data_IF_319718026691
#
_entry.id   IF_319718026691
#
_cell.length_a   1.000
_cell.length_b   1.000
_cell.length_c   1.000
_cell.angle_alpha   90.00
_cell.angle_beta   90.00
_cell.angle_gamma   90.00
#
_symmetry.space_group_name_H-M   'P 1'
#
loop_
_entity.id
_entity.type
_entity.pdbx_description
1 polymer ?
#
# COMPACT_ATOMS: atom_id res chain seq x y z
N UNK A 1 8.66 -20.26 13.16
CA UNK A 1 8.26 -20.53 11.55
C UNK A 1 8.30 -21.84 11.23
N UNK A 2 7.98 -22.65 10.67
CA UNK A 2 8.18 -24.59 10.43
C UNK A 2 8.89 -23.91 8.82
N UNK A 3 9.70 -24.24 8.58
CA UNK A 3 10.21 -24.46 7.13
C UNK A 3 9.36 -25.13 6.10
N UNK A 4 9.11 -25.11 4.73
CA UNK A 4 8.40 -25.57 3.93
C UNK A 4 9.43 -26.14 2.76
N UNK A 5 9.77 -27.52 2.70
CA UNK A 5 10.15 -28.49 1.82
C UNK A 5 9.68 -28.69 0.17
N UNK A 6 9.88 -28.76 -1.15
CA UNK A 6 9.25 -29.47 -1.57
C UNK A 6 10.54 -30.60 -2.17
N UNK A 7 10.08 -31.85 -2.26
CA UNK A 7 10.70 -32.87 -2.62
C UNK A 7 11.28 -32.86 -4.65
N UNK A 8 12.34 -32.73 -4.88
CA UNK A 8 13.24 -32.20 -6.18
C UNK A 8 12.97 -33.70 -6.80
N UNK A 9 13.43 -34.57 -6.21
CA UNK A 9 13.82 -35.80 -6.58
C UNK A 9 13.35 -37.12 -5.21
N UNK A 10 12.81 -37.96 -6.03
CA UNK A 10 12.57 -38.82 -4.99
C UNK A 10 13.33 -39.90 -3.86
N UNK A 11 13.19 -40.29 -2.97
CA UNK A 11 13.58 -40.74 -1.69
C UNK A 11 13.11 -41.88 -1.61
N UNK A 12 13.84 -43.04 -1.41
CA UNK A 12 13.28 -44.44 -0.81
C UNK A 12 14.11 -44.84 0.25
N UNK A 13 13.73 -44.84 1.46
CA UNK A 13 14.60 -45.22 2.70
C UNK A 13 15.30 -46.98 2.24
N UNK A 14 16.26 -47.13 2.47
CA UNK A 14 16.79 -48.29 2.60
C UNK A 14 16.66 -48.98 3.33
N UNK A 15 15.87 -48.13 5.08
CA UNK A 15 16.23 -48.39 6.52
C UNK A 15 14.73 -48.63 6.82
N UNK A 16 13.99 -50.12 6.98
CA UNK A 16 12.35 -50.26 7.08
C UNK A 16 12.63 -50.02 7.96
N UNK A 17 13.29 -50.91 9.29
CA UNK A 17 13.03 -51.03 10.64
C UNK A 17 14.01 -50.05 10.98
N UNK A 18 13.67 -48.69 11.73
CA UNK A 18 14.45 -47.68 12.50
C UNK A 18 15.36 -48.32 13.50
N UNK A 19 16.28 -47.56 14.27
CA UNK A 19 16.69 -47.66 15.78
C UNK A 19 15.82 -46.28 16.23
N UNK A 20 15.59 -46.80 17.36
CA UNK A 20 14.48 -45.64 18.28
C UNK A 20 15.35 -46.13 19.67
N UNK A 21 15.58 -45.04 20.83
CA UNK A 21 15.93 -45.26 21.56
C UNK A 21 15.90 -44.15 22.64
N UNK A 22 15.81 -43.98 23.53
CA UNK A 22 15.42 -42.52 24.60
C UNK A 22 16.91 -42.25 24.95
N UNK A 23 16.45 -40.81 25.51
CA UNK A 23 17.73 -40.25 26.05
C UNK A 23 18.30 -40.82 27.37
N UNK A 24 19.86 -41.08 27.22
CA UNK A 24 20.62 -41.49 28.49
C UNK A 24 20.91 -43.02 27.60
N UNK A 25 19.88 -43.91 26.49
CA UNK A 25 20.66 -45.24 26.48
C UNK A 25 21.93 -45.11 25.35
N UNK A 26 22.05 -46.36 26.14
CA UNK A 26 24.08 -46.53 25.85
C UNK A 26 23.52 -47.85 24.54
N UNK A 27 24.33 -47.26 23.63
CA UNK A 27 24.34 -47.81 22.51
C UNK A 27 26.10 -47.64 21.92
N UNK A 28 26.34 -48.94 20.86
CA UNK A 28 27.50 -49.21 20.22
C UNK A 28 27.58 -48.60 19.11
N UNK A 29 28.56 -47.55 18.71
CA UNK A 29 28.48 -47.08 17.67
C UNK A 29 29.99 -47.51 16.59
N UNK A 30 29.63 -47.43 14.85
CA UNK A 30 30.97 -47.44 14.26
C UNK A 30 30.66 -46.39 13.32
N UNK A 31 31.69 -45.88 12.81
CA UNK A 31 32.22 -44.98 11.79
C UNK A 31 31.80 -46.09 10.98
N UNK A 32 31.14 -45.86 9.88
CA UNK A 32 30.83 -46.63 8.82
C UNK A 32 30.92 -45.63 7.35
N UNK A 33 31.76 -46.26 6.54
CA UNK A 33 31.94 -44.74 5.51
C UNK A 33 29.97 -44.72 4.70
N UNK A 34 30.08 -43.01 4.88
CA UNK A 34 29.01 -42.75 4.22
C UNK A 34 29.17 -41.43 3.34
N UNK A 35 28.33 -41.31 2.77
CA UNK A 35 28.34 -39.88 1.96
C UNK A 35 28.34 -38.42 2.48
N UNK A 36 27.29 -38.92 3.65
CA UNK A 36 26.84 -37.92 4.82
C UNK A 36 27.43 -37.98 6.35
N UNK A 37 28.65 -36.89 6.15
CA UNK A 37 29.10 -36.11 7.04
C UNK A 37 28.87 -35.50 8.32
N UNK A 38 28.97 -36.43 9.26
CA UNK A 38 28.02 -36.16 10.74
C UNK A 38 27.43 -36.74 11.26
N UNK A 39 27.49 -38.19 10.51
CA UNK A 39 26.52 -39.46 10.98
C UNK A 39 27.11 -40.12 11.43
N UNK A 40 26.68 -41.01 12.65
CA UNK A 40 27.95 -42.37 13.31
C UNK A 40 26.54 -43.51 13.07
N UNK A 41 27.11 -44.54 12.64
CA UNK A 41 26.07 -45.69 12.76
C UNK A 41 26.12 -46.72 13.91
N UNK A 42 24.97 -46.50 14.65
CA UNK A 42 24.69 -46.85 16.20
C UNK A 42 23.84 -48.40 15.95
N UNK A 43 23.99 -49.28 17.06
CA UNK A 43 23.32 -50.05 17.71
C UNK A 43 22.49 -50.52 19.05
N UNK A 44 21.40 -50.45 18.89
CA UNK A 44 20.73 -50.38 20.52
C UNK A 44 21.15 -51.92 21.07
N UNK A 45 20.77 -52.03 22.07
CA UNK A 45 20.43 -53.42 23.12
C UNK A 45 19.71 -54.50 22.08
N UNK A 46 18.29 -53.92 21.59
CA UNK A 46 17.61 -54.59 20.87
C UNK A 46 18.06 -55.35 19.91
N UNK A 47 19.57 -55.02 19.17
CA UNK A 47 19.88 -54.95 17.98
C UNK A 47 19.29 -54.47 16.46
N UNK A 48 18.70 -53.42 16.80
CA UNK A 48 18.42 -52.49 15.87
C UNK A 48 19.07 -51.52 15.77
N UNK A 49 19.65 -50.99 14.54
CA UNK A 49 20.94 -50.11 13.95
C UNK A 49 20.34 -48.87 12.90
N UNK A 50 20.92 -48.05 13.10
CA UNK A 50 20.98 -46.66 12.22
C UNK A 50 21.48 -45.43 12.70
N UNK A 51 21.54 -44.59 11.69
CA UNK A 51 21.88 -43.81 11.55
C UNK A 51 21.81 -42.49 12.76
N UNK A 52 22.96 -42.24 13.26
CA UNK A 52 22.21 -41.08 14.94
C UNK A 52 23.91 -39.81 14.34
N UNK A 53 22.82 -38.62 14.18
CA UNK A 53 23.69 -37.43 14.26
C UNK A 53 24.75 -37.16 15.00
N UNK A 54 26.07 -37.10 15.64
CA UNK A 54 27.32 -36.98 16.13
C UNK A 54 27.21 -36.70 17.19
N UNK A 55 26.35 -34.99 16.98
CA UNK A 55 26.48 -34.17 17.88
C UNK A 55 25.45 -34.41 18.45
N UNK A 56 24.27 -35.45 18.33
CA UNK A 56 23.40 -36.05 19.59
C UNK A 56 24.15 -37.00 20.01
N UNK A 57 24.98 -37.67 20.07
CA UNK A 57 25.42 -38.51 21.06
C UNK A 57 26.87 -38.07 22.03
N UNK A 58 26.83 -38.41 22.96
CA UNK A 58 28.25 -38.31 24.07
C UNK A 58 29.04 -39.93 23.76
N UNK A 59 30.25 -39.34 23.35
CA UNK A 59 31.18 -40.65 22.76
C UNK A 59 32.19 -41.58 23.91
N UNK A 60 32.00 -42.86 24.57
CA UNK A 60 33.07 -43.32 24.93
C UNK A 60 33.91 -44.53 24.21
N UNK A 61 35.02 -44.89 24.73
CA UNK A 61 35.76 -46.21 24.26
C UNK A 61 34.75 -47.66 23.93
N UNK A 62 34.42 -47.51 22.49
CA UNK A 62 33.25 -48.40 21.76
C UNK A 62 31.96 -48.67 22.26
N UNK A 63 31.61 -47.15 22.69
CA UNK A 63 30.39 -47.06 23.57
C UNK A 63 29.80 -45.77 23.25
N UNK A 64 28.47 -45.45 22.49
CA UNK A 64 27.71 -43.98 22.88
C UNK A 64 26.38 -43.79 23.96
N UNK A 65 26.24 -42.72 24.34
CA UNK A 65 24.82 -42.37 25.56
C UNK A 65 24.63 -41.25 24.15
N UNK A 66 22.96 -41.83 23.95
CA UNK A 66 22.32 -40.81 23.52
C UNK A 66 21.94 -39.40 24.49
N UNK A 67 21.70 -38.46 23.66
CA UNK A 67 22.06 -37.23 24.33
C UNK A 67 20.18 -36.87 24.53
N UNK A 68 19.32 -37.25 23.78
CA UNK A 68 17.79 -36.65 23.84
C UNK A 68 17.15 -38.35 22.92
N UNK A 69 15.88 -38.21 23.30
CA UNK A 69 15.15 -39.23 22.68
C UNK A 69 15.23 -39.35 20.97
N UNK A 70 15.44 -40.49 20.49
CA UNK A 70 15.64 -40.47 18.86
C UNK A 70 14.94 -41.92 18.21
N UNK A 71 14.50 -41.34 17.11
CA UNK A 71 14.14 -42.12 15.92
C UNK A 71 14.85 -41.75 14.69
N UNK A 72 15.61 -43.07 14.17
CA UNK A 72 16.33 -42.77 12.75
C UNK A 72 15.49 -43.44 11.21
N UNK A 73 14.10 -42.93 11.63
CA UNK A 73 13.26 -43.14 10.77
C UNK A 73 13.64 -42.04 9.81
N UNK A 74 13.66 -42.75 8.36
CA UNK A 74 13.64 -41.95 7.17
C UNK A 74 12.48 -41.96 6.57
N UNK A 75 12.23 -41.29 5.57
CA UNK A 75 10.40 -41.28 5.11
C UNK A 75 10.99 -41.79 3.21
N UNK A 76 10.08 -42.24 2.65
CA UNK A 76 10.17 -42.62 1.49
C UNK A 76 8.91 -41.61 0.69
N UNK A 77 9.45 -40.83 -0.08
CA UNK A 77 9.07 -39.38 -0.55
C UNK A 77 9.12 -39.82 -2.02
N UNK A 78 7.78 -39.27 -2.56
CA UNK A 78 7.53 -38.58 -4.34
C UNK A 78 7.93 -37.14 -4.33
N UNK A 79 8.99 -37.39 -5.71
CA UNK A 79 8.74 -35.94 -6.61
C UNK A 79 7.58 -34.93 -6.32
N UNK A 80 7.70 -34.04 -5.88
CA UNK A 80 6.71 -32.63 -5.95
C UNK A 80 6.07 -32.64 -4.14
N UNK A 81 6.25 -33.63 -3.78
CA UNK A 81 5.54 -33.76 -2.47
C UNK A 81 5.90 -32.56 -1.42
N UNK A 82 5.56 -32.67 0.02
CA UNK A 82 5.94 -31.39 0.36
C UNK A 82 6.01 -31.82 1.91
N UNK A 83 7.26 -31.02 2.57
CA UNK A 83 7.84 -31.71 3.94
C UNK A 83 7.85 -30.53 4.85
N UNK A 84 6.90 -30.43 5.66
CA UNK A 84 7.43 -29.39 6.47
C UNK A 84 8.36 -29.85 7.95
N UNK A 85 9.21 -28.74 7.60
CA UNK A 85 10.62 -28.97 7.94
C UNK A 85 10.55 -28.46 9.64
N UNK A 86 10.62 -29.30 11.15
CA UNK A 86 10.59 -29.16 12.05
C UNK A 86 12.53 -28.71 12.32
N UNK A 87 13.23 -29.40 12.44
CA UNK A 87 14.62 -28.96 12.01
C UNK A 87 15.49 -29.84 10.90
N UNK A 88 16.85 -28.87 10.72
CA UNK A 88 17.45 -29.88 9.93
C UNK A 88 18.65 -29.76 10.52
N UNK A 89 19.45 -30.73 10.46
CA UNK A 89 20.57 -31.32 11.16
C UNK A 89 21.83 -32.18 10.39
N UNK A 90 23.08 -31.98 10.00
CA UNK A 90 23.85 -32.87 9.03
C UNK A 90 23.67 -32.90 7.93
N UNK A 91 22.97 -31.92 7.17
CA UNK A 91 22.70 -32.01 5.99
C UNK A 91 21.00 -33.08 5.59
N UNK A 92 20.74 -33.30 6.57
CA UNK A 92 19.08 -33.81 6.54
C UNK A 92 18.15 -33.30 7.51
N UNK A 93 16.85 -33.14 6.80
CA UNK A 93 15.50 -32.70 7.14
C UNK A 93 15.21 -33.51 7.73
N UNK A 94 14.86 -33.31 9.24
CA UNK A 94 13.34 -33.81 10.15
C UNK A 94 12.27 -33.15 9.74
N UNK A 95 11.29 -33.76 9.43
CA UNK A 95 9.85 -33.06 9.54
C UNK A 95 8.73 -33.79 9.05
N UNK A 96 7.37 -33.17 8.76
CA UNK A 96 6.73 -34.55 8.24
C UNK A 96 6.19 -34.04 7.13
N UNK A 97 5.67 -34.71 6.75
CA UNK A 97 4.32 -35.11 5.26
C UNK A 97 3.01 -34.66 5.54
N UNK A 98 2.94 -34.12 4.66
CA UNK A 98 1.56 -33.92 4.58
C UNK A 98 0.28 -34.48 5.33
N UNK A 99 0.67 -36.30 5.23
CA UNK A 99 -0.58 -37.25 5.44
C UNK A 99 -0.10 -37.43 7.41
N UNK A 100 1.38 -36.49 7.48
CA UNK A 100 1.68 -36.20 9.31
C UNK A 100 2.45 -37.30 9.14
N UNK A 101 3.01 -37.93 8.50
CA UNK A 101 4.02 -39.10 8.68
C UNK A 101 5.31 -38.18 8.92
N UNK A 102 6.27 -38.43 10.17
CA UNK A 102 7.35 -38.01 10.46
C UNK A 102 8.70 -38.87 10.38
N UNK A 103 9.73 -38.21 9.80
CA UNK A 103 11.25 -39.16 9.65
C UNK A 103 12.10 -38.03 8.90
N UNK A 104 13.14 -38.57 8.48
CA UNK A 104 14.16 -38.28 7.69
C UNK A 104 14.52 -37.77 6.35
N UNK A 105 14.83 -36.89 5.65
CA UNK A 105 14.95 -36.35 4.45
C UNK A 105 16.15 -35.89 4.07
N UNK A 106 16.92 -36.40 2.94
CA UNK A 106 18.03 -35.55 2.88
C UNK A 106 18.00 -34.33 2.29
N UNK A 107 18.88 -33.04 2.19
CA UNK A 107 18.42 -32.30 1.78
C UNK A 107 18.78 -31.81 0.57
N UNK A 108 20.14 -32.86 -0.15
CA UNK A 108 19.46 -32.62 -1.89
C UNK A 108 18.18 -33.04 -2.42
N UNK A 109 17.59 -34.00 -2.07
CA UNK A 109 16.64 -34.96 -2.76
C UNK A 109 15.47 -32.80 -2.40
N UNK A 110 15.61 -32.09 -1.73
CA UNK A 110 14.82 -31.07 -1.31
C UNK A 110 15.17 -30.00 -1.88
N UNK A 111 14.07 -29.07 -1.98
CA UNK A 111 14.38 -27.55 -2.50
C UNK A 111 13.34 -26.52 -1.53
N UNK A 112 14.05 -25.62 -1.04
CA UNK A 112 12.81 -24.26 -0.09
C UNK A 112 11.67 -23.86 -0.76
N UNK A 113 10.49 -24.45 -0.18
CA UNK A 113 9.60 -23.19 -0.69
C UNK A 113 9.35 -21.67 -0.09
N UNK A 114 9.96 -20.98 -0.74
CA UNK A 114 9.44 -19.31 -0.20
C UNK A 114 7.71 -19.02 -0.07
N UNK A 115 7.96 -18.62 1.12
CA UNK A 115 6.90 -18.22 1.48
C UNK A 115 7.19 -16.66 1.43
N UNK A 116 6.21 -16.49 0.92
CA UNK A 116 6.25 -14.40 0.72
C UNK A 116 5.67 -13.86 2.09
N UNK A 117 6.23 -12.94 2.75
CA UNK A 117 6.76 -12.39 4.03
C UNK A 117 4.97 -11.85 4.22
N UNK A 118 4.51 -11.76 5.30
CA UNK A 118 3.35 -11.41 5.29
C UNK A 118 3.51 -10.05 4.92
N UNK A 119 2.58 -9.27 4.32
CA UNK A 119 2.13 -7.77 4.08
C UNK A 119 1.31 -7.19 5.10
N UNK A 120 1.06 -5.84 5.90
CA UNK A 120 0.23 -5.28 6.24
C UNK A 120 -0.97 -4.83 5.68
N UNK A 121 -2.45 -5.46 6.05
CA UNK A 121 -3.69 -5.08 5.25
C UNK A 121 -4.05 -3.68 6.03
N UNK A 122 -4.24 -2.91 5.01
CA UNK A 122 -4.77 -1.91 5.03
C UNK A 122 -6.19 -1.68 5.00
N UNK A 123 -7.12 -1.14 5.40
CA UNK A 123 -8.64 -1.27 4.67
C UNK A 123 -8.96 -0.03 4.01
N UNK A 124 -9.69 -0.15 2.74
CA UNK A 124 -9.99 1.17 1.70
C UNK A 124 -9.81 2.45 2.46
N UNK A 125 -10.90 2.47 3.40
CA UNK A 125 -11.02 3.95 4.41
C UNK A 125 -9.43 4.59 4.87
N UNK A 126 -8.70 3.73 5.72
CA UNK A 126 -7.06 3.53 5.46
C UNK A 126 -5.94 4.43 4.85
N UNK A 127 -6.31 3.02 3.20
CA UNK A 127 -5.67 4.09 1.86
C UNK A 127 -6.10 5.33 1.81
N UNK A 128 -7.26 5.56 1.46
CA UNK A 128 -8.07 6.50 0.81
C UNK A 128 -7.04 8.01 2.01
N UNK A 129 -7.44 7.15 3.25
CA UNK A 129 -7.38 8.79 3.99
C UNK A 129 -5.37 9.16 4.17
N UNK A 130 -4.39 7.63 3.83
CA UNK A 130 -3.33 8.15 3.31
C UNK A 130 -2.93 8.68 2.08
N UNK A 131 -3.54 8.66 0.91
CA UNK A 131 -3.75 8.96 -0.11
C UNK A 131 -3.94 10.32 -0.66
N UNK A 132 -4.98 10.96 0.22
CA UNK A 132 -5.44 11.85 0.44
C UNK A 132 -4.59 13.06 0.94
N UNK A 133 -3.47 12.11 2.07
CA UNK A 133 -2.18 13.07 2.85
C UNK A 133 -1.60 13.02 1.89
N UNK A 134 -1.21 12.02 1.74
CA UNK A 134 0.36 12.17 0.96
C UNK A 134 0.19 12.90 -0.66
N UNK A 135 -0.55 12.93 -1.39
CA UNK A 135 -1.56 13.55 -2.63
C UNK A 135 -1.07 15.20 -2.41
N UNK A 136 -1.66 15.62 -0.75
CA UNK A 136 -1.05 17.03 -0.28
C UNK A 136 0.34 17.54 0.11
N UNK A 137 0.76 16.54 0.21
CA UNK A 137 2.62 16.66 1.09
C UNK A 137 3.15 16.61 -0.69
N UNK A 138 2.50 15.52 -1.39
CA UNK A 138 3.79 15.75 -2.79
C UNK A 138 3.59 17.51 -3.20
N UNK A 139 2.17 17.71 -3.66
CA UNK A 139 1.86 19.02 -4.05
C UNK A 139 3.01 19.89 -3.57
N UNK A 140 3.12 19.81 -1.87
CA UNK A 140 3.49 21.18 -1.12
C UNK A 140 5.24 20.91 -1.04
N UNK A 141 5.61 19.62 -1.10
CA UNK A 141 6.96 19.44 -1.52
C UNK A 141 7.72 19.80 -2.62
N UNK A 142 6.80 19.30 -3.89
CA UNK A 142 7.17 19.63 -5.37
C UNK A 142 7.12 21.50 -5.53
N UNK A 143 6.16 21.90 -4.79
CA UNK A 143 5.90 23.59 -5.00
C UNK A 143 7.28 24.08 -3.97
N UNK A 144 7.86 23.70 -2.79
CA UNK A 144 8.98 23.93 -2.19
C UNK A 144 10.01 23.65 -3.00
N UNK A 145 10.34 22.80 -3.64
CA UNK A 145 11.57 22.65 -4.33
C UNK A 145 11.20 23.22 -5.84
N UNK A 146 10.46 23.73 -6.03
CA UNK A 146 9.80 24.80 -7.04
C UNK A 146 10.66 26.60 -6.97
N UNK A 147 9.99 26.79 -6.07
CA UNK A 147 11.15 27.35 -4.77
C UNK A 147 12.12 27.99 -4.84
N UNK A 148 12.40 26.43 -4.44
CA UNK A 148 14.12 26.46 -4.25
C UNK A 148 14.62 26.88 -5.49
N UNK A 149 14.36 26.21 -6.58
CA UNK A 149 15.10 26.44 -7.83
C UNK A 149 14.55 27.41 -8.78
N UNK A 150 13.47 28.26 -8.40
CA UNK A 150 13.31 29.56 -9.49
C UNK A 150 12.82 30.53 -8.72
N UNK A 151 12.67 30.72 -7.67
CA UNK A 151 11.89 31.24 -6.54
C UNK A 151 10.47 31.35 -6.29
N UNK A 152 10.04 32.31 -5.44
CA UNK A 152 8.82 32.04 -5.10
C UNK A 152 7.59 32.52 -6.34
N UNK A 153 7.56 33.94 -6.18
CA UNK A 153 6.68 34.39 -8.01
C UNK A 153 6.66 33.27 -9.04
N UNK A 154 7.38 32.95 -9.19
CA UNK A 154 7.52 31.65 -10.43
C UNK A 154 6.84 30.38 -10.12
N UNK A 155 7.26 30.09 -8.49
CA UNK A 155 6.40 29.09 -7.91
C UNK A 155 4.91 28.51 -8.11
N UNK A 156 4.54 30.42 -8.04
CA UNK A 156 3.41 30.47 -7.57
C UNK A 156 2.63 30.56 -9.02
N UNK A 157 3.14 31.41 -9.85
CA UNK A 157 2.35 31.36 -11.41
C UNK A 157 2.64 30.31 -11.82
N UNK A 158 3.45 29.06 -12.05
CA UNK A 158 3.54 27.60 -12.43
C UNK A 158 2.60 26.80 -11.42
N UNK A 159 2.43 27.15 -9.78
CA UNK A 159 1.44 26.46 -9.12
C UNK A 159 0.03 26.41 -9.68
N UNK A 160 -0.35 27.71 -9.81
CA UNK A 160 -1.49 28.01 -10.11
C UNK A 160 -1.77 27.46 -11.52
N UNK A 161 -1.31 27.40 -12.63
CA UNK A 161 -1.61 26.98 -13.77
C UNK A 161 -1.64 25.09 -13.75
N UNK A 162 -1.06 24.38 -13.24
CA UNK A 162 -0.93 23.17 -12.76
C UNK A 162 -2.13 22.51 -12.24
N UNK A 163 -2.63 23.75 -11.19
CA UNK A 163 -4.00 23.56 -10.05
C UNK A 163 -5.09 23.51 -11.40
N UNK A 164 -4.80 24.78 -12.15
CA UNK A 164 -6.05 24.54 -13.05
C UNK A 164 -6.57 23.60 -13.95
N UNK A 165 -5.05 23.44 -14.76
CA UNK A 165 -5.24 22.06 -15.80
C UNK A 165 -5.11 20.89 -14.84
N UNK A 166 -5.04 20.29 -13.52
CA UNK A 166 -5.41 19.68 -12.98
C UNK A 166 -6.80 19.70 -11.96
N UNK A 167 -7.14 20.44 -11.93
CA UNK A 167 -9.04 21.40 -11.50
C UNK A 167 -10.24 20.15 -12.75
N UNK A 168 -9.64 20.71 -13.96
CA UNK A 168 -10.27 20.13 -15.21
C UNK A 168 -10.44 18.56 -15.10
N UNK A 169 -9.08 17.78 -14.28
CA UNK A 169 -9.10 16.65 -14.52
C UNK A 169 -9.56 15.86 -13.26
N UNK A 170 -9.72 16.36 -12.44
CA UNK A 170 -10.31 16.06 -10.70
C UNK A 170 -12.08 16.40 -11.46
N UNK A 171 -12.50 17.54 -11.94
CA UNK A 171 -14.25 17.47 -12.57
C UNK A 171 -14.38 16.48 -13.21
N UNK A 172 -13.34 16.10 -14.58
CA UNK A 172 -14.24 15.14 -15.14
C UNK A 172 -14.31 13.52 -14.96
N UNK A 173 -13.00 13.16 -14.01
CA UNK A 173 -12.83 12.48 -13.00
C UNK A 173 -14.28 11.87 -12.04
N UNK A 174 -14.24 13.19 -11.54
CA UNK A 174 -15.80 13.15 -11.05
C UNK A 174 -17.08 13.16 -11.52
N UNK A 175 -17.40 13.89 -12.82
CA UNK A 175 -18.70 13.64 -13.84
C UNK A 175 -18.45 11.87 -13.69
N UNK A 176 -17.19 11.32 -14.50
CA UNK A 176 -17.04 10.29 -14.77
C UNK A 176 -17.92 8.87 -13.41
N UNK A 177 -16.95 9.34 -12.33
CA UNK A 177 -17.42 8.75 -10.94
C UNK A 177 -19.31 8.93 -10.94
N UNK A 178 -19.65 10.24 -10.72
CA UNK A 178 -20.84 10.03 -10.55
C UNK A 178 -21.93 10.20 -11.31
N UNK A 179 -21.66 8.93 -12.88
CA UNK A 179 -22.36 8.84 -14.19
C UNK A 179 -22.74 10.03 -14.88
N UNK A 180 -22.24 11.07 -14.85
CA UNK A 180 -22.43 12.44 -15.34
C UNK A 180 -21.85 12.58 -16.85
N UNK A 181 -22.42 13.26 -17.53
CA UNK A 181 -21.47 14.53 -18.45
C UNK A 181 -20.91 15.20 -18.44
N UNK A 182 -21.43 16.30 -17.73
CA UNK A 182 -21.83 17.85 -17.20
C UNK A 182 -22.59 17.81 -15.80
N UNK A 183 -22.43 18.60 -14.96
CA UNK A 183 -24.12 19.15 -14.18
C UNK A 183 -25.25 19.48 -14.83
N UNK A 184 -26.60 19.71 -14.28
CA UNK A 184 -27.57 19.68 -14.91
C UNK A 184 -27.71 21.41 -15.07
N UNK A 185 -27.39 21.84 -13.71
CA UNK A 185 -27.49 23.41 -13.19
C UNK A 185 -26.14 24.54 -12.21
N UNK A 186 -26.33 24.94 -12.29
CA UNK A 186 -25.69 25.90 -10.77
C UNK A 186 -25.94 25.08 -10.01
N UNK A 187 -27.13 24.86 -9.03
CA UNK A 187 -27.12 23.84 -7.69
C UNK A 187 -26.81 22.53 -7.68
N UNK A 188 -26.80 21.89 -9.34
CA UNK A 188 -25.93 20.73 -9.54
C UNK A 188 -24.53 20.63 -9.39
N UNK A 189 -23.76 21.34 -10.28
CA UNK A 189 -22.00 22.07 -10.27
C UNK A 189 -21.58 22.25 -8.60
N UNK A 190 -22.79 22.90 -7.59
CA UNK A 190 -22.17 23.17 -6.36
C UNK A 190 -22.17 22.02 -5.76
N UNK A 191 -23.23 21.20 -6.07
CA UNK A 191 -23.48 19.57 -5.44
C UNK A 191 -22.32 18.89 -5.84
N UNK A 192 -21.87 18.72 -6.71
CA UNK A 192 -20.77 18.17 -7.51
C UNK A 192 -19.39 18.85 -7.16
N UNK A 193 -18.89 19.48 -6.43
CA UNK A 193 -17.66 20.42 -6.04
C UNK A 193 -18.20 20.05 -4.16
N UNK A 194 -19.42 19.84 -3.80
CA UNK A 194 -19.14 20.00 -2.33
C UNK A 194 -19.06 18.04 -2.05
N UNK A 195 -19.69 17.28 -2.84
CA UNK A 195 -19.28 15.81 -3.44
C UNK A 195 -17.84 15.64 -3.37
N UNK A 196 -16.57 16.13 -4.01
CA UNK A 196 -15.45 16.06 -3.77
C UNK A 196 -14.56 16.42 -3.11
N UNK A 197 -15.24 18.09 -2.51
CA UNK A 197 -14.39 18.49 -1.54
C UNK A 197 -14.39 17.25 -0.10
N UNK A 198 -16.04 16.80 -0.10
CA UNK A 198 -16.39 15.98 0.97
C UNK A 198 -15.73 14.27 0.53
N UNK A 199 -15.35 14.18 -0.61
CA UNK A 199 -14.29 12.53 -0.67
C UNK A 199 -13.29 12.96 -0.61
N UNK A 200 -12.21 14.09 -1.10
CA UNK A 200 -10.97 13.72 -1.37
C UNK A 200 -10.24 15.13 -0.40
N UNK A 201 -10.86 16.35 0.61
CA UNK A 201 -10.71 17.09 1.58
C UNK A 201 -10.95 17.00 2.94
N UNK A 202 -12.59 16.52 2.68
CA UNK A 202 -12.99 16.07 4.28
C UNK A 202 -12.46 17.16 4.78
N UNK A 203 -11.76 16.65 6.33
CA UNK A 203 -11.22 17.54 7.56
C UNK A 203 -10.77 18.70 7.29
N UNK A 204 -9.76 18.85 6.07
CA UNK A 204 -8.51 19.85 5.10
C UNK A 204 -9.28 20.85 4.54
N UNK A 205 -10.56 20.39 4.33
CA UNK A 205 -11.50 21.92 3.26
C UNK A 205 -12.70 22.14 4.06
N UNK A 206 -12.95 22.74 4.69
CA UNK A 206 -14.26 22.87 5.40
C UNK A 206 -14.84 24.09 4.69
N UNK A 207 -15.72 23.60 3.60
CA UNK A 207 -16.23 24.82 2.98
C UNK A 207 -18.12 24.82 2.68
N UNK A 208 -18.83 25.42 2.99
CA UNK A 208 -20.33 26.19 2.80
C UNK A 208 -20.90 25.95 1.59
N UNK A 209 -21.57 25.77 1.00
CA UNK A 209 -21.85 26.24 -0.70
C UNK A 209 -23.63 26.35 -0.56
N UNK A 210 -23.67 27.67 -1.25
CA UNK A 210 -24.98 28.33 -1.37
C UNK A 210 -25.54 28.65 -2.43
N UNK A 211 -26.94 28.65 -2.52
CA UNK A 211 -27.24 29.21 -3.83
C UNK A 211 -28.48 30.46 -3.21
N UNK A 212 -27.93 31.65 -4.16
CA UNK A 212 -28.03 32.77 -3.54
C UNK A 212 -29.42 32.79 -4.57
N UNK A 213 -29.81 32.70 -5.85
CA UNK A 213 -30.63 32.54 -6.98
C UNK A 213 -30.56 31.62 -7.89
N UNK A 214 -30.96 32.06 -8.79
CA UNK A 214 -31.05 30.67 -10.11
C UNK A 214 -29.66 31.04 -11.21
N UNK A 215 -28.99 31.88 -10.89
CA UNK A 215 -27.75 32.50 -11.74
C UNK A 215 -26.32 32.72 -10.46
N UNK A 216 -26.80 32.91 -9.51
CA UNK A 216 -25.79 32.91 -8.54
C UNK A 216 -25.49 31.62 -7.34
N UNK A 217 -24.23 31.45 -6.68
CA UNK A 217 -24.09 30.84 -5.75
C UNK A 217 -22.90 31.09 -5.06
N UNK A 218 -22.89 31.04 -3.62
CA UNK A 218 -21.89 31.45 -2.89
C UNK A 218 -20.79 30.46 -2.31
N UNK A 219 -19.81 30.74 -2.10
CA UNK A 219 -19.24 29.49 -1.07
C UNK A 219 -18.43 30.30 -0.21
N UNK A 220 -18.40 29.43 1.03
CA UNK A 220 -17.70 29.86 2.34
C UNK A 220 -16.59 28.82 2.74
N UNK A 221 -15.18 29.17 2.74
CA UNK A 221 -14.39 28.56 3.14
C UNK A 221 -13.93 28.86 4.63
N UNK A 222 -13.88 28.08 5.51
CA UNK A 222 -13.34 28.21 6.90
C UNK A 222 -12.13 27.70 7.06
N UNK A 223 -12.18 26.78 6.53
CA UNK A 223 -10.53 25.85 6.67
C UNK A 223 -9.99 25.45 5.44
N UNK A 224 -8.66 26.04 5.19
CA UNK A 224 -8.11 25.61 4.10
C UNK A 224 -6.95 24.88 4.50
N UNK A 225 -6.15 23.55 4.16
CA UNK A 225 -4.87 22.84 4.45
C UNK A 225 -4.09 23.25 3.70
N UNK A 226 -3.97 24.54 2.55
CA UNK A 226 -3.32 24.94 1.81
C UNK A 226 -2.81 25.80 1.80
N UNK A 227 -3.77 26.41 2.36
CA UNK A 227 -3.27 27.67 3.46
C UNK A 227 -2.43 27.93 4.59
N UNK A 228 -2.78 26.63 5.66
CA UNK A 228 -2.54 26.14 6.83
C UNK A 228 -1.26 25.68 6.36
N UNK A 229 -0.57 25.05 5.31
CA UNK A 229 0.67 24.46 4.78
C UNK A 229 1.22 25.43 4.39
N UNK A 230 0.77 26.89 3.88
CA UNK A 230 1.31 27.99 3.07
C UNK A 230 2.03 28.64 4.61
N UNK A 231 0.83 28.69 5.28
CA UNK A 231 1.62 29.40 7.03
C UNK A 231 2.97 28.50 7.50
N UNK A 232 2.67 27.08 7.50
CA UNK A 232 3.72 26.53 7.77
C UNK A 232 5.55 26.40 7.51
N UNK A 233 5.30 26.65 6.25
CA UNK A 233 6.13 26.55 4.92
C UNK A 233 7.24 28.02 5.31
N UNK A 234 6.96 29.31 6.19
CA UNK A 234 7.67 30.23 6.62
C UNK A 234 8.33 30.89 5.21
N UNK A 235 7.08 31.23 4.17
CA UNK A 235 7.63 31.74 3.31
C UNK A 235 7.36 33.31 3.03
N UNK A 236 7.92 34.04 2.15
CA UNK A 236 7.52 35.52 2.51
C UNK A 236 6.42 36.15 2.42
N UNK A 237 5.23 35.53 1.42
CA UNK A 237 3.76 35.25 1.83
C UNK A 237 3.17 34.52 1.34
N UNK A 238 1.67 34.59 1.89
CA UNK A 238 1.30 33.39 2.22
C UNK A 238 -0.10 33.00 1.55
N UNK A 239 -0.52 33.82 0.61
CA UNK A 239 -1.91 34.07 -0.09
C UNK A 239 -1.47 32.71 -1.96
N UNK A 240 -0.39 32.39 -1.96
CA UNK A 240 -0.15 31.24 -3.50
C UNK A 240 -1.25 30.54 -2.72
N UNK A 241 -1.79 29.84 -2.36
CA UNK A 241 -3.00 28.92 -2.17
C UNK A 241 -4.06 29.56 -2.84
N UNK A 242 -4.40 31.11 -2.32
CA UNK A 242 -5.26 31.80 -2.87
C UNK A 242 -5.17 32.11 -4.63
N UNK A 243 -4.14 32.65 -4.77
CA UNK A 243 -3.54 32.10 -5.99
C UNK A 243 -3.96 31.26 -7.05
N UNK A 244 -3.71 30.00 -6.72
CA UNK A 244 -4.54 28.63 -7.26
C UNK A 244 -5.99 28.62 -7.43
N UNK A 245 -6.08 28.51 -6.01
CA UNK A 245 -7.59 28.88 -6.04
C UNK A 245 -8.75 29.59 -7.05
N UNK A 246 -7.97 30.90 -6.89
CA UNK A 246 -9.24 32.07 -7.89
C UNK A 246 -9.08 31.43 -9.71
N UNK A 247 -7.70 30.68 -10.00
CA UNK A 247 -7.97 29.87 -11.11
C UNK A 247 -8.71 28.62 -11.16
N UNK A 248 -9.05 28.14 -10.48
CA UNK A 248 -9.50 26.86 -10.22
C UNK A 248 -11.39 27.20 -10.21
N UNK A 249 -11.51 28.06 -9.81
CA UNK A 249 -12.98 28.54 -10.12
C UNK A 249 -13.47 28.31 -11.67
N UNK A 250 -12.98 29.12 -12.05
CA UNK A 250 -13.24 29.11 -13.71
C UNK A 250 -13.00 27.82 -14.43
N UNK A 251 -11.82 27.24 -14.09
CA UNK A 251 -12.02 25.51 -14.38
C UNK A 251 -12.59 24.17 -13.99
N UNK A 252 -13.32 24.75 -12.79
CA UNK A 252 -14.03 24.07 -12.64
C UNK A 252 -15.88 24.05 -13.11
N UNK A 253 -16.06 25.49 -12.97
CA UNK A 253 -17.09 25.54 -13.80
C UNK A 253 -17.49 25.59 -15.23
N UNK A 254 -16.17 25.71 -15.80
CA UNK A 254 -15.98 25.53 -17.22
C UNK A 254 -16.44 23.83 -17.54
N UNK A 255 -15.83 23.10 -16.77
CA UNK A 255 -15.62 22.07 -16.62
C UNK A 255 -17.09 21.38 -16.84
N UNK A 256 -17.67 21.91 -15.73
CA UNK A 256 -19.03 21.20 -15.26
C UNK A 256 -19.93 21.84 -15.71
N UNK A 257 -20.25 23.36 -16.17
CA UNK A 257 -20.93 24.07 -16.71
C UNK A 257 -20.48 24.36 -18.15
N UNK A 258 -20.05 23.26 -19.22
CA UNK A 258 -19.32 24.57 -20.18
C UNK A 258 -20.82 24.91 -21.29
N UNK A 259 -20.14 25.79 -21.74
CA UNK A 259 -21.04 26.86 -22.45
C UNK A 259 -21.15 27.95 -21.96
N UNK A 260 -21.43 27.78 -20.88
CA UNK A 260 -21.66 29.15 -19.92
C UNK A 260 -20.41 29.84 -19.64
N UNK A 261 -20.51 31.56 -19.85
CA UNK A 261 -19.62 32.20 -19.09
C UNK A 261 -19.78 32.67 -17.69
N UNK A 262 -19.28 32.58 -16.76
CA UNK A 262 -18.96 33.02 -15.31
C UNK A 262 -18.58 34.22 -15.11
N UNK A 263 -18.70 34.82 -13.66
CA UNK A 263 -18.25 36.04 -13.75
C UNK A 263 -18.08 35.81 -11.33
N UNK A 264 -16.71 35.33 -11.28
CA UNK A 264 -16.40 34.85 -10.01
C UNK A 264 -15.96 35.43 -9.48
N UNK A 265 -15.91 36.02 -8.31
CA UNK A 265 -16.18 37.13 -7.19
C UNK A 265 -15.51 36.75 -6.23
N UNK A 266 -14.31 37.16 -5.61
CA UNK A 266 -13.12 36.79 -4.43
C UNK A 266 -13.54 38.00 -3.32
N UNK A 267 -14.37 38.01 -2.79
CA UNK A 267 -14.34 39.19 -1.44
C UNK A 267 -13.60 38.90 -0.25
N UNK A 268 -13.82 37.77 0.25
CA UNK A 268 -12.68 37.82 1.12
C UNK A 268 -11.79 36.57 0.82
N UNK A 269 -10.47 36.57 1.51
CA UNK A 269 -9.45 35.87 1.25
C UNK A 269 -8.48 35.02 2.69
N UNK A 270 -8.49 33.94 3.14
CA UNK A 270 -7.37 33.61 4.28
C UNK A 270 -5.85 33.97 3.80
N UNK A 271 -5.68 33.90 2.81
CA UNK A 271 -4.25 33.87 2.97
C UNK A 271 -3.83 35.37 2.55
N UNK A 272 -4.94 36.42 2.53
CA UNK A 272 -4.57 38.17 2.74
C UNK A 272 -5.47 38.90 3.97
N UNK A 273 -5.66 37.94 4.93
CA UNK A 273 -5.55 38.26 6.05
C UNK A 273 -7.14 38.42 6.64
N UNK A 274 -8.00 37.55 5.74
CA UNK A 274 -9.60 37.64 6.39
C UNK A 274 -9.54 36.30 6.73
N UNK A 275 -10.75 36.18 8.16
CA UNK A 275 -11.32 35.15 8.79
C UNK A 275 -11.61 33.87 7.99
N UNK A 276 -12.10 34.02 6.52
CA UNK A 276 -12.31 33.09 5.86
C UNK A 276 -11.88 33.75 4.21
N UNK A 277 -12.54 32.53 3.69
CA UNK A 277 -12.43 32.70 2.11
C UNK A 277 -13.81 32.62 1.65
N UNK A 278 -14.30 33.98 0.97
CA UNK A 278 -15.77 33.84 0.42
C UNK A 278 -15.69 34.25 -0.95
N UNK A 279 -16.54 33.16 -1.65
CA UNK A 279 -16.52 33.27 -3.08
C UNK A 279 -17.80 33.51 -3.87
N UNK A 280 -18.40 34.25 -4.90
CA UNK A 280 -19.42 34.44 -5.60
C UNK A 280 -19.01 34.25 -6.69
N UNK A 281 -19.77 33.02 -7.37
CA UNK A 281 -19.92 32.85 -8.96
C UNK A 281 -21.16 32.89 -9.73
N UNK A 282 -21.43 33.88 -10.33
CA UNK A 282 -22.62 34.67 -11.21
C UNK A 282 -22.78 34.10 -12.70
N UNK A 283 -23.35 33.59 -13.16
CA UNK A 283 -23.52 33.29 -14.59
C UNK A 283 -23.49 34.72 -15.55
N UNK A 284 -23.24 34.79 -16.11
CA UNK A 284 -23.40 36.11 -17.19
C UNK A 284 -24.62 35.42 -18.01
N UNK A 285 -25.43 36.92 -18.45
CA UNK A 285 -26.70 36.38 -18.99
C UNK A 285 -25.79 36.40 -20.28
N UNK A 286 -26.86 35.82 -21.22
CA UNK A 286 -26.21 36.27 -22.90
C UNK A 286 -27.05 37.27 -23.01
N UNK A 287 -26.33 38.38 -23.75
CA UNK A 287 -26.46 39.61 -24.30
C UNK A 287 -27.41 38.89 -25.54
N UNK A 288 -28.86 38.81 -24.95
CA UNK A 288 -30.05 38.53 -26.50
C UNK A 288 -29.58 39.47 -27.22
N UNK A 289 -30.02 38.73 -29.28
CA UNK A 289 -29.23 40.06 -30.17
C UNK A 289 -30.43 41.57 -29.62
N UNK A 290 -29.85 42.44 -29.78
CA UNK A 290 -29.95 44.21 -30.02
C UNK A 290 -31.06 43.80 -31.23
N UNK A 291 -32.20 44.37 -30.43
CA UNK A 291 -33.77 44.24 -31.37
C UNK A 291 -33.81 45.12 -32.46
N UNK A 292 -33.28 44.96 -33.33
CA UNK A 292 -33.17 45.19 -34.83
C UNK A 292 -33.84 46.80 -34.74
N UNK A 293 -33.16 47.70 -34.50
CA UNK A 293 -34.20 49.02 -35.00
C UNK A 293 -34.93 49.24 -36.05
N UNK A 294 -36.65 49.05 -35.50
CA UNK A 294 -37.96 49.54 -36.08
C UNK A 294 -37.19 50.85 -37.44
N UNK A 295 -36.98 50.40 -38.38
CA UNK A 295 -36.98 51.53 -39.95
C UNK A 295 -38.60 51.20 -40.13
N UNK A 296 -39.06 52.71 -40.14
CA UNK A 296 -40.12 52.95 -40.05
C UNK A 296 -39.77 53.64 -41.54
N UNK A 297 -40.33 53.20 -42.70
CA UNK A 297 -40.61 53.62 -44.06
C UNK A 297 -40.04 52.72 -45.59
#
# INVERSE_FOLDING_TARGET
>A
MRSLYRVIEPYETPFPDPLEADAGAQLRYERRETEWEGWLWCTAPSGKSGWVPETWLTLDEGACTLKRDYVARELSVAAGELITADFVESDWVFGATESGEQGWVPLNHLAPVAQPAPHYQLSDAEQARMLGKLMLYWDGQWFLKTVEAFGLEAAIDLNAKVRTSFGRIEMRTLLKAAGKKRADDLPDAMRLLETYAQAFMRGRLRAEFSILDDDQAQVIVSRCAAYEGAKLAGLPRQDQACVACETLWDAWLETLLPGVEWDVQFPARQGKGDPVCKFVATRRGQEGPLKGSSRLR
#
